data_IF_633408976839
#
_entry.id   IF_633408976839
#
_cell.length_a   1.000
_cell.length_b   1.000
_cell.length_c   1.000
_cell.angle_alpha   90.00
_cell.angle_beta   90.00
_cell.angle_gamma   90.00
#
_symmetry.space_group_name_H-M   'P 1'
#
loop_
_entity.id
_entity.type
_entity.pdbx_description
1 polymer ?
#
# COMPACT_ATOMS: atom_id res chain seq x y z
N UNK A 1 -3.40 7.15 -12.61
CA UNK A 1 -2.85 7.35 -11.36
C UNK A 1 -1.55 6.58 -11.85
N UNK A 2 -0.41 7.55 -11.06
CA UNK A 2 0.89 7.23 -11.30
C UNK A 2 1.06 5.98 -9.80
N UNK A 3 1.99 5.04 -9.99
CA UNK A 3 2.43 4.21 -8.71
C UNK A 3 3.69 3.55 -8.90
N UNK A 4 3.71 3.16 -8.14
CA UNK A 4 5.52 2.24 -7.60
C UNK A 4 5.67 0.90 -7.84
N UNK A 5 6.34 0.29 -8.98
CA UNK A 5 6.44 -0.69 -9.14
C UNK A 5 7.79 -1.66 -8.50
N UNK A 6 7.76 -2.68 -7.65
CA UNK A 6 8.76 -3.30 -7.00
C UNK A 6 10.18 -2.74 -7.54
N UNK A 7 10.62 -3.06 -8.92
CA UNK A 7 11.90 -2.28 -9.93
C UNK A 7 11.91 -0.92 -9.48
N UNK A 8 11.53 -0.19 -9.75
CA UNK A 8 11.23 1.17 -9.31
C UNK A 8 12.05 1.86 -7.90
N UNK A 9 11.25 1.15 -6.52
CA UNK A 9 11.66 1.06 -5.66
C UNK A 9 12.99 0.70 -5.55
N UNK A 10 13.41 -1.11 -5.72
CA UNK A 10 14.64 -1.73 -5.95
C UNK A 10 15.82 -0.67 -6.57
N UNK A 11 15.13 0.11 -7.67
CA UNK A 11 16.33 0.99 -8.22
C UNK A 11 16.34 2.26 -7.13
N UNK A 12 15.74 2.95 -6.67
CA UNK A 12 15.92 4.14 -5.98
C UNK A 12 16.52 3.94 -4.92
N UNK A 13 16.57 2.89 -3.95
CA UNK A 13 16.82 2.45 -2.89
C UNK A 13 18.64 2.11 -3.26
N UNK A 14 18.84 1.05 -4.56
CA UNK A 14 20.49 1.01 -5.45
C UNK A 14 20.86 2.42 -5.31
N UNK A 15 20.21 3.38 -5.73
CA UNK A 15 20.94 5.00 -5.74
C UNK A 15 20.98 6.23 -4.97
N UNK A 16 20.57 5.29 -3.61
CA UNK A 16 21.05 5.70 -2.22
C UNK A 16 19.76 6.97 -1.60
N UNK A 17 18.46 6.54 -2.34
CA UNK A 17 17.61 7.14 -1.53
C UNK A 17 16.56 5.48 -0.68
N UNK A 18 15.40 6.42 0.16
CA UNK A 18 15.03 5.83 1.07
C UNK A 18 13.55 6.10 1.25
N UNK A 19 12.95 5.14 1.53
CA UNK A 19 11.44 5.31 2.00
C UNK A 19 11.66 6.51 3.37
N UNK A 20 10.56 7.01 2.66
CA UNK A 20 10.18 8.37 3.80
C UNK A 20 9.22 8.34 4.70
N UNK A 21 8.31 7.44 4.55
CA UNK A 21 6.70 6.90 4.92
C UNK A 21 5.75 6.19 4.39
N UNK A 22 5.22 4.68 5.45
CA UNK A 22 4.26 4.26 4.59
C UNK A 22 3.14 4.03 5.26
N UNK A 23 2.08 4.28 5.07
CA UNK A 23 1.12 3.48 5.15
C UNK A 23 0.32 2.51 4.27
N UNK A 24 -1.03 1.61 5.09
CA UNK A 24 -1.39 0.27 4.23
C UNK A 24 -2.87 0.60 4.42
N UNK A 25 -3.43 0.26 3.67
CA UNK A 25 -4.93 0.41 3.52
C UNK A 25 -5.50 -1.50 3.72
N UNK A 26 -6.66 -1.43 4.17
CA UNK A 26 -7.19 -2.73 4.43
C UNK A 26 -8.28 -2.27 3.74
N UNK A 27 -8.62 -3.18 2.76
CA UNK A 27 -10.25 -3.42 2.02
C UNK A 27 -10.57 -4.81 1.89
N UNK A 28 -11.91 -4.79 1.66
CA UNK A 28 -12.58 -6.00 0.70
C UNK A 28 -12.31 -6.22 -0.67
N UNK A 29 -12.18 -7.44 -0.98
CA UNK A 29 -12.03 -7.41 -2.63
C UNK A 29 -12.75 -8.80 -2.70
N UNK A 30 -13.47 -8.74 -3.67
CA UNK A 30 -14.43 -10.31 -3.50
C UNK A 30 -14.56 -10.96 -2.55
N UNK A 31 -14.60 -10.56 -1.64
CA UNK A 31 -15.15 -10.89 0.36
C UNK A 31 -14.21 -11.97 0.48
N UNK A 32 -12.84 -10.88 0.54
CA UNK A 32 -11.23 -11.33 1.23
C UNK A 32 -10.94 -9.67 1.73
N UNK A 33 -10.67 -10.46 2.79
CA UNK A 33 -9.54 -8.86 3.10
C UNK A 33 -8.16 -8.65 2.49
N UNK A 34 -7.85 -7.76 2.21
CA UNK A 34 -6.87 -7.36 1.09
C UNK A 34 -6.08 -6.29 1.43
N UNK A 35 -4.69 -5.82 1.42
CA UNK A 35 -3.67 -4.66 1.83
C UNK A 35 -2.92 -4.10 0.84
N UNK A 36 -3.55 -2.86 0.74
CA UNK A 36 -2.77 -2.33 0.08
C UNK A 36 -1.87 -1.31 0.56
N UNK A 37 -0.83 -0.90 -0.01
CA UNK A 37 0.91 -0.44 1.12
C UNK A 37 1.02 0.83 -0.41
N UNK A 38 0.74 2.02 0.67
CA UNK A 38 1.05 3.60 -0.15
C UNK A 38 2.47 4.34 0.20
N UNK A 39 3.42 4.46 0.02
CA UNK A 39 5.06 4.65 -0.13
C UNK A 39 5.28 5.57 -0.45
N UNK A 40 5.72 6.89 0.46
CA UNK A 40 6.39 7.77 0.32
C UNK A 40 8.25 7.75 -0.14
N UNK A 41 8.54 8.34 -0.92
CA UNK A 41 10.13 8.25 -1.11
C UNK A 41 11.35 9.17 -1.01
N UNK A 42 12.08 9.46 -0.72
CA UNK A 42 12.73 10.45 -1.03
C UNK A 42 13.31 10.86 -2.23
N UNK A 43 13.06 10.47 -3.27
CA UNK A 43 12.84 10.93 -4.95
C UNK A 43 11.51 11.19 -5.53
N UNK A 44 10.26 10.40 -4.48
CA UNK A 44 8.98 11.13 -4.98
C UNK A 44 8.11 11.82 -3.93
N UNK A 45 7.70 13.20 -3.86
CA UNK A 45 7.18 13.85 -2.80
C UNK A 45 6.15 13.27 -2.53
N UNK A 46 4.54 12.93 -3.24
CA UNK A 46 3.67 12.19 -3.10
C UNK A 46 3.42 10.39 -2.65
N UNK A 47 2.50 10.34 -2.13
CA UNK A 47 2.01 8.78 -1.87
C UNK A 47 1.95 8.29 -2.90
N UNK A 48 2.52 7.16 -3.12
CA UNK A 48 2.12 6.28 -4.70
C UNK A 48 1.75 5.08 -4.11
N UNK A 49 0.84 4.32 -4.52
CA UNK A 49 0.43 2.93 -4.47
C UNK A 49 1.47 2.12 -4.82
N UNK A 50 1.73 1.28 -4.33
CA UNK A 50 2.59 -0.30 -4.53
C UNK A 50 1.84 -0.85 -5.87
N UNK A 51 2.01 -1.00 -6.92
CA UNK A 51 1.53 -1.75 -8.04
C UNK A 51 2.18 -3.19 -8.66
N UNK A 52 1.58 -3.89 -9.62
CA UNK A 52 2.22 -5.21 -10.15
C UNK A 52 3.27 -4.68 -11.13
N UNK A 53 3.60 -5.53 -11.53
CA UNK A 53 4.60 -5.04 -12.83
C UNK A 53 3.34 -4.79 -13.76
N UNK A 54 4.15 -3.98 -14.33
CA UNK A 54 3.41 -3.36 -15.99
C UNK A 54 2.38 -2.28 -15.24
N UNK A 55 2.13 -2.19 -14.25
CA UNK A 55 1.35 -0.94 -14.03
C UNK A 55 0.19 -0.84 -14.50
N UNK A 56 -0.15 -2.52 -14.34
CA UNK A 56 -1.46 -2.78 -15.16
C UNK A 56 -2.82 -2.34 -13.42
N UNK A 57 -2.23 -2.79 -12.20
CA UNK A 57 -3.22 -3.01 -11.03
C UNK A 57 -2.35 -2.59 -9.93
N UNK A 58 -2.93 -2.12 -8.75
CA UNK A 58 -2.54 -1.79 -7.67
C UNK A 58 -2.16 -3.57 -7.20
N UNK A 59 -0.93 -3.66 -6.11
CA UNK A 59 -0.75 -5.13 -5.89
C UNK A 59 -1.35 -4.81 -4.56
N UNK A 60 -1.80 -5.68 -4.05
CA UNK A 60 -2.49 -6.08 -2.64
C UNK A 60 -2.26 -7.10 -2.33
N UNK A 61 -1.91 -7.73 -0.92
CA UNK A 61 -1.62 -8.90 -0.24
C UNK A 61 -3.32 -9.27 0.56
N UNK A 62 -3.32 -10.53 0.65
CA UNK A 62 -4.47 -11.10 1.79
C UNK A 62 -3.78 -10.92 3.07
N UNK A 63 -2.54 -11.25 3.23
CA UNK A 63 -1.55 -11.59 4.36
C UNK A 63 -1.19 -10.21 4.78
N UNK A 64 -1.16 -9.83 5.77
CA UNK A 64 -0.46 -8.45 5.69
C UNK A 64 1.00 -8.87 6.38
N UNK A 65 1.38 -10.18 6.98
CA UNK A 65 2.76 -10.28 7.49
C UNK A 65 3.76 -10.24 6.50
N UNK A 66 3.27 -10.96 5.09
CA UNK A 66 4.13 -11.35 3.55
C UNK A 66 3.99 -9.27 3.38
N UNK A 67 3.31 -8.48 3.27
CA UNK A 67 3.63 -6.87 3.16
C UNK A 67 4.37 -6.65 3.84
N UNK A 68 4.24 -6.44 5.01
CA UNK A 68 5.06 -6.21 6.10
C UNK A 68 7.03 -6.95 6.38
N UNK A 69 6.95 -8.01 5.42
CA UNK A 69 8.14 -8.43 5.30
C UNK A 69 8.87 -8.06 4.07
N UNK A 70 8.30 -7.90 2.98
CA UNK A 70 8.30 -6.97 1.80
C UNK A 70 8.73 -5.41 2.47
N UNK A 71 8.10 -5.01 3.11
CA UNK A 71 8.68 -3.38 3.51
C UNK A 71 9.89 -3.42 4.09
N UNK A 72 10.07 -4.26 5.62
CA UNK A 72 10.58 -4.60 6.42
C UNK A 72 12.68 -5.13 5.39
N UNK A 73 12.11 -6.08 4.55
CA UNK A 73 12.75 -6.88 4.52
C UNK A 73 13.74 -6.26 3.49
N UNK A 74 12.88 -6.47 2.68
CA UNK A 74 13.39 -6.06 0.61
C UNK A 74 13.31 -4.53 0.65
N UNK A 75 12.53 -3.87 1.30
CA UNK A 75 12.65 -2.27 0.85
C UNK A 75 12.61 -1.51 2.02
N UNK A 76 13.66 -2.39 3.17
CA UNK A 76 14.70 -1.60 4.29
C UNK A 76 14.05 -0.72 5.20
N UNK A 77 12.73 -0.20 5.47
CA UNK A 77 11.80 0.46 5.61
C UNK A 77 12.16 0.63 7.55
N UNK A 78 12.39 1.19 8.19
CA UNK A 78 12.48 1.10 9.18
C UNK A 78 11.27 2.00 10.12
N UNK A 79 10.61 2.92 9.81
CA UNK A 79 9.76 3.68 10.05
C UNK A 79 8.36 3.26 10.23
N UNK A 80 7.66 3.61 10.84
CA UNK A 80 6.28 3.12 11.61
C UNK A 80 5.45 3.04 10.47
N UNK A 81 4.57 2.47 10.67
CA UNK A 81 3.22 1.51 9.33
C UNK A 81 1.83 1.36 9.86
N UNK A 82 1.38 2.49 9.32
CA UNK A 82 -0.03 2.78 10.13
C UNK A 82 -1.24 1.83 9.08
N UNK A 83 -1.88 1.73 9.62
CA UNK A 83 -2.88 0.63 8.91
C UNK A 83 -4.34 1.84 8.97
N UNK A 84 -4.96 1.88 7.99
CA UNK A 84 -6.21 2.50 7.82
C UNK A 84 -7.09 1.38 7.16
N UNK A 85 -8.36 1.69 7.41
CA UNK A 85 -9.27 0.91 6.64
C UNK A 85 -9.71 1.65 5.74
N UNK A 86 -10.51 1.03 4.51
CA UNK A 86 -10.87 1.88 3.59
C UNK A 86 -12.07 2.46 4.03
N UNK A 87 -11.79 4.31 3.11
CA UNK A 87 -12.78 4.91 3.56
C UNK A 87 -12.85 6.28 4.96
N UNK A 88 -11.58 5.80 5.44
CA UNK A 88 -11.38 6.61 6.86
C UNK A 88 -10.94 7.93 6.44
N UNK A 89 -11.62 9.01 7.50
CA UNK A 89 -11.60 10.22 6.47
C UNK A 89 -10.13 11.00 6.93
N UNK A 90 -9.44 10.66 7.50
CA UNK A 90 -7.81 10.32 7.51
C UNK A 90 -7.15 10.42 6.18
N UNK A 91 -7.30 9.32 5.52
CA UNK A 91 -7.31 9.16 3.79
C UNK A 91 -6.98 9.87 3.13
N UNK A 92 -8.32 11.22 3.14
CA UNK A 92 -8.35 12.09 2.28
C UNK A 92 -7.52 12.78 1.90
N UNK A 93 -6.13 12.79 3.22
CA UNK A 93 -4.99 14.27 3.71
C UNK A 93 -4.12 13.45 2.67
N UNK A 94 -4.18 12.40 2.17
CA UNK A 94 -3.12 12.37 1.18
C UNK A 94 -3.04 12.39 -0.62
N UNK A 95 -4.14 12.62 -0.60
CA UNK A 95 -4.49 13.29 -1.91
C UNK A 95 -4.75 12.35 -3.06
N UNK A 96 -3.54 11.29 -3.25
CA UNK A 96 -3.17 10.48 -4.48
C UNK A 96 -4.05 8.57 -3.62
N UNK A 97 -5.18 8.75 -3.47
CA UNK A 97 -5.58 7.32 -3.48
C UNK A 97 -6.43 6.47 -4.72
N UNK A 98 -6.36 5.35 -4.35
CA UNK A 98 -7.15 4.68 -5.43
C UNK A 98 -8.45 4.61 -5.22
N UNK A 99 -9.68 4.43 -6.23
CA UNK A 99 -10.82 4.48 -5.93
C UNK A 99 -11.72 3.31 -5.28
N UNK A 100 -11.06 2.41 -4.97
CA UNK A 100 -11.46 1.23 -4.48
C UNK A 100 -10.74 1.65 -2.83
N UNK A 101 -10.14 2.24 -2.42
CA UNK A 101 -10.07 2.81 -1.03
C UNK A 101 -10.21 3.76 -0.45
N UNK A 102 -10.91 4.55 -0.89
CA UNK A 102 -12.19 5.88 -0.62
C UNK A 102 -13.69 5.27 -0.62
N UNK A 103 -13.81 3.82 -0.45
CA UNK A 103 -15.05 3.52 -0.40
C UNK A 103 -14.97 2.56 1.00
N UNK A 104 -16.19 3.03 1.90
CA UNK A 104 -16.39 2.72 3.07
C UNK A 104 -15.57 1.14 3.36
N UNK A 105 -15.12 0.96 3.92
CA UNK A 105 -14.62 -0.58 4.55
C UNK A 105 -15.90 -1.08 4.52
N UNK A 106 -16.19 -2.42 4.30
CA UNK A 106 -17.56 -3.33 4.67
C UNK A 106 -16.72 -4.88 4.50
N UNK A 107 -17.25 -5.15 6.23
CA UNK A 107 -16.16 -6.35 6.42
C UNK A 107 -16.83 -7.44 5.81
N UNK A 108 -15.54 -8.19 5.35
CA UNK A 108 -15.87 -9.97 4.22
C UNK A 108 -17.34 -10.37 5.25
N UNK A 109 -18.28 -10.95 4.49
CA UNK A 109 -19.24 -12.11 5.01
C UNK A 109 -18.69 -13.03 5.80
N UNK A 110 -19.09 -13.47 7.10
CA UNK A 110 -18.45 -14.98 8.02
C UNK A 110 -19.29 -15.70 7.28
N UNK A 111 -18.82 -16.60 6.54
CA UNK A 111 -19.18 -18.14 6.53
C UNK A 111 -19.66 -18.60 7.89
N UNK A 112 -20.64 -18.91 7.65
CA UNK A 112 -21.36 -19.79 8.92
C UNK A 112 -20.73 -21.25 9.28
N UNK A 113 -20.44 -21.81 10.44
CA UNK A 113 -19.47 -23.00 10.27
C UNK A 113 -20.53 -24.13 9.70
#
# INVERSE_FOLDING_TARGET
MRGLVEGDIKAGLQNGGHLRSVFVVCRVVDDQLEHAAYIRTSWFDEYLPLRTYGHRSDRTYRDLDRLLELLRLEFDYLGPITLYASGDPLLGSFGSLAADDCQPFVPPRKKAP
#
